data_IF_141786402358
#
_entry.id   IF_141786402358
#
_cell.length_a   1.000
_cell.length_b   1.000
_cell.length_c   1.000
_cell.angle_alpha   90.00
_cell.angle_beta   90.00
_cell.angle_gamma   90.00
#
_symmetry.space_group_name_H-M   'P 1'
#
loop_
_entity.id
_entity.type
_entity.pdbx_description
1 polymer ?
#
# COMPACT_ATOMS: atom_id res chain seq x y z
N UNK A 1 -3.09 7.60 -40.63
CA UNK A 1 -4.79 8.02 -40.75
C UNK A 1 -5.42 6.69 -41.08
N UNK A 2 -5.33 5.91 -41.83
CA UNK A 2 -6.51 5.03 -42.18
C UNK A 2 -6.53 3.99 -40.72
N UNK A 3 -5.04 3.39 -40.13
CA UNK A 3 -4.99 2.74 -38.42
C UNK A 3 -5.97 3.16 -37.10
N UNK A 4 -5.54 4.68 -37.14
CA UNK A 4 -6.53 5.45 -36.44
C UNK A 4 -8.18 4.91 -36.41
N UNK A 5 -8.09 5.15 -37.68
CA UNK A 5 -9.94 5.03 -38.31
C UNK A 5 -10.41 4.15 -37.78
N UNK A 6 -9.77 2.70 -38.03
CA UNK A 6 -9.96 1.42 -37.53
C UNK A 6 -10.20 0.70 -36.08
N UNK A 7 -9.16 0.97 -35.67
CA UNK A 7 -9.27 1.48 -33.76
C UNK A 7 -10.67 1.66 -33.19
N UNK A 8 -10.94 3.37 -33.84
CA UNK A 8 -12.44 3.64 -33.41
C UNK A 8 -13.55 2.93 -33.84
N UNK A 9 -13.25 2.37 -34.92
CA UNK A 9 -14.42 1.35 -35.08
C UNK A 9 -14.65 0.00 -34.74
N UNK A 10 -13.28 -0.35 -34.09
CA UNK A 10 -13.44 -2.13 -33.10
C UNK A 10 -14.15 -1.63 -32.05
N UNK A 11 -13.84 -0.56 -31.45
CA UNK A 11 -14.20 -0.25 -30.24
C UNK A 11 -15.44 0.31 -30.29
N UNK A 12 -16.46 1.15 -31.51
CA UNK A 12 -17.53 1.08 -31.33
C UNK A 12 -18.60 0.12 -31.68
N UNK A 13 -17.39 -1.05 -32.43
CA UNK A 13 -18.62 -1.88 -32.90
C UNK A 13 -18.80 -3.49 -31.44
N UNK A 14 -17.79 -3.25 -30.24
CA UNK A 14 -17.90 -4.21 -29.15
C UNK A 14 -18.91 -3.46 -28.37
N UNK A 15 -18.75 -2.12 -27.88
CA UNK A 15 -19.92 -1.50 -27.12
C UNK A 15 -21.11 -1.87 -27.67
N UNK A 16 -21.58 -1.90 -28.62
CA UNK A 16 -23.12 -2.16 -29.53
C UNK A 16 -23.37 -4.14 -29.82
N UNK A 17 -22.41 -4.68 -29.11
CA UNK A 17 -22.83 -6.52 -28.79
C UNK A 17 -23.21 -6.81 -27.93
N UNK A 18 -22.85 -6.17 -26.24
CA UNK A 18 -23.29 -5.99 -25.42
C UNK A 18 -24.47 -5.60 -24.53
N UNK A 19 -25.35 -4.64 -25.66
CA UNK A 19 -26.65 -4.27 -25.11
C UNK A 19 -27.75 -5.17 -25.10
N UNK A 20 -27.46 -6.69 -25.80
CA UNK A 20 -28.87 -7.33 -25.77
C UNK A 20 -28.93 -8.57 -24.98
N UNK A 21 -29.18 -8.77 -23.77
CA UNK A 21 -29.41 -9.34 -23.14
C UNK A 21 -29.92 -9.21 -21.57
N UNK A 22 -30.87 -8.49 -21.10
CA UNK A 22 -31.42 -8.67 -19.80
C UNK A 22 -33.42 -8.56 -20.27
N UNK A 23 -34.05 -9.39 -20.18
CA UNK A 23 -35.64 -9.60 -19.84
C UNK A 23 -35.72 -10.71 -18.94
N UNK A 24 -36.67 -10.31 -18.14
CA UNK A 24 -36.89 -11.44 -17.45
C UNK A 24 -36.88 -11.84 -16.29
N UNK A 25 -37.49 -11.29 -15.15
CA UNK A 25 -38.70 -11.91 -14.43
C UNK A 25 -39.14 -11.12 -12.98
N UNK A 26 -39.97 -10.42 -13.10
CA UNK A 26 -40.89 -9.65 -11.96
C UNK A 26 -41.16 -11.10 -10.90
N UNK A 27 -41.35 -10.86 -9.64
CA UNK A 27 -42.45 -11.66 -8.63
C UNK A 27 -42.18 -10.73 -7.35
N UNK A 28 -44.01 -10.33 -7.06
CA UNK A 28 -44.26 -9.20 -6.23
C UNK A 28 -44.46 -10.59 -4.97
N UNK A 29 -44.35 -9.69 -3.61
CA UNK A 29 -44.64 -10.13 -2.73
C UNK A 29 -44.76 -8.96 -1.84
N UNK A 30 -45.82 -8.93 -1.99
CA UNK A 30 -46.89 -7.37 -0.60
C UNK A 30 -47.14 -7.65 0.99
N UNK A 31 -47.00 -6.87 1.67
CA UNK A 31 -47.33 -6.67 3.21
C UNK A 31 -46.22 -6.80 4.36
N UNK A 32 -46.19 -5.77 5.19
CA UNK A 32 -47.26 -5.59 5.75
C UNK A 32 -46.44 -4.07 6.63
N UNK A 33 -47.29 -3.49 6.92
CA UNK A 33 -47.06 -2.11 8.01
C UNK A 33 -46.77 -2.41 9.27
N UNK A 34 -46.13 -0.98 10.16
CA UNK A 34 -46.16 -1.40 11.46
C UNK A 34 -45.39 0.53 11.86
N UNK A 35 -46.46 1.01 11.72
CA UNK A 35 -45.84 2.38 12.70
C UNK A 35 -45.64 2.36 14.31
N UNK A 36 -44.58 3.12 14.51
CA UNK A 36 -44.40 3.27 16.04
C UNK A 36 -43.80 4.60 16.10
N UNK A 37 -44.27 5.49 16.75
CA UNK A 37 -43.76 6.72 16.67
C UNK A 37 -42.82 7.62 17.55
N UNK A 38 -41.98 8.36 17.05
CA UNK A 38 -40.72 8.96 17.68
C UNK A 38 -41.20 9.72 18.94
N UNK A 39 -40.67 9.27 20.11
CA UNK A 39 -40.46 9.87 21.27
C UNK A 39 -39.68 10.93 21.77
N UNK A 40 -39.90 12.14 21.35
CA UNK A 40 -38.60 12.79 22.11
C UNK A 40 -38.47 13.56 23.16
N UNK A 41 -37.05 12.65 23.50
CA UNK A 41 -36.97 13.16 25.19
C UNK A 41 -35.88 14.55 25.45
N UNK A 42 -36.92 15.31 26.50
CA UNK A 42 -35.79 16.62 26.75
C UNK A 42 -34.40 16.71 27.18
N UNK A 43 -33.85 17.87 26.62
CA UNK A 43 -32.40 18.35 27.33
C UNK A 43 -32.13 19.09 28.70
N UNK A 44 -31.84 17.65 29.28
CA UNK A 44 -32.00 18.37 31.02
C UNK A 44 -30.22 18.96 30.94
N UNK A 45 -30.80 20.60 30.86
CA UNK A 45 -29.86 21.54 31.44
C UNK A 45 -28.77 21.32 32.93
N UNK A 46 -28.04 20.95 33.56
CA UNK A 46 -27.00 20.56 34.52
C UNK A 46 -26.48 22.25 34.68
N UNK A 47 -26.60 22.66 35.55
CA UNK A 47 -25.70 23.92 36.21
C UNK A 47 -23.96 24.07 36.16
N UNK A 48 -23.68 25.06 35.68
CA UNK A 48 -22.32 25.08 35.76
C UNK A 48 -21.85 25.70 37.43
N UNK A 49 -20.69 24.79 38.08
CA UNK A 49 -20.01 25.47 39.35
C UNK A 49 -19.64 26.03 39.35
N UNK A 50 -19.51 27.10 40.48
CA UNK A 50 -18.62 28.35 40.50
C UNK A 50 -17.18 28.51 40.72
N UNK A 51 -16.46 29.34 40.25
CA UNK A 51 -14.97 29.53 40.30
C UNK A 51 -14.95 30.07 41.83
N UNK A 52 -13.65 29.37 42.42
CA UNK A 52 -13.50 29.82 43.23
C UNK A 52 -11.49 30.53 43.12
N UNK A 53 -10.91 31.36 43.91
CA UNK A 53 -9.94 32.17 43.12
C UNK A 53 -8.62 31.18 43.68
N UNK A 54 -7.91 31.01 42.27
CA UNK A 54 -6.81 30.02 42.68
C UNK A 54 -5.73 31.02 43.42
N UNK A 55 -5.02 31.04 43.86
CA UNK A 55 -3.53 32.11 44.83
C UNK A 55 -2.53 31.73 43.90
N UNK A 56 -1.94 32.73 43.69
CA UNK A 56 -0.78 33.15 42.46
C UNK A 56 0.62 32.84 43.43
N UNK A 57 1.41 31.67 42.73
CA UNK A 57 2.53 31.03 43.27
C UNK A 57 3.77 31.79 41.84
N UNK A 58 4.50 31.91 42.38
CA UNK A 58 5.55 32.76 41.66
C UNK A 58 5.83 32.33 40.70
N UNK A 59 6.00 33.67 39.50
CA UNK A 59 6.44 33.55 38.32
C UNK A 59 7.49 33.05 37.91
N UNK A 60 8.03 31.56 37.42
CA UNK A 60 9.10 31.51 36.61
C UNK A 60 9.10 32.06 35.35
N UNK A 61 10.13 32.44 35.46
CA UNK A 61 10.76 33.39 33.98
C UNK A 61 10.63 32.26 33.19
N UNK A 62 10.22 32.88 31.80
CA UNK A 62 9.88 32.58 30.77
C UNK A 62 11.60 31.88 30.39
N UNK A 63 11.81 30.63 30.36
CA UNK A 63 13.10 30.10 29.28
C UNK A 63 13.22 30.87 27.69
N UNK A 64 14.39 31.21 27.44
CA UNK A 64 14.61 31.61 26.07
C UNK A 64 13.95 30.83 24.66
N UNK A 65 12.81 31.46 24.57
CA UNK A 65 12.16 31.31 22.82
C UNK A 65 13.57 31.48 21.85
N UNK A 66 14.31 30.07 21.92
CA UNK A 66 15.22 29.84 20.44
C UNK A 66 14.58 30.10 19.19
N UNK A 67 14.82 31.09 18.72
CA UNK A 67 14.48 31.90 17.50
C UNK A 67 14.25 30.57 16.45
N UNK A 68 13.54 29.94 15.71
CA UNK A 68 13.81 29.09 14.97
C UNK A 68 14.49 29.70 13.53
N UNK A 69 15.76 29.13 13.67
CA UNK A 69 16.19 30.10 12.03
C UNK A 69 15.32 29.68 10.90
N UNK A 70 14.99 30.70 9.95
CA UNK A 70 14.33 30.53 8.90
C UNK A 70 15.08 29.37 8.12
N UNK A 71 14.71 28.22 7.44
CA UNK A 71 14.79 26.95 6.70
C UNK A 71 15.63 27.75 5.66
N UNK A 72 17.18 26.93 5.09
CA UNK A 72 17.60 27.91 4.43
C UNK A 72 16.76 27.91 2.87
N UNK A 73 16.94 29.05 2.24
CA UNK A 73 16.06 28.79 0.95
C UNK A 73 15.93 27.90 -0.01
N UNK A 74 15.16 26.68 -0.31
CA UNK A 74 15.27 25.89 -1.08
C UNK A 74 16.15 26.59 -2.57
N UNK A 75 16.93 26.01 -2.95
CA UNK A 75 17.33 26.22 -4.01
C UNK A 75 16.52 26.37 -5.24
N UNK A 76 16.11 27.05 -6.28
CA UNK A 76 15.47 26.96 -6.83
C UNK A 76 16.29 26.15 -7.80
N UNK A 77 15.46 24.79 -8.17
CA UNK A 77 15.79 24.14 -9.30
C UNK A 77 15.66 24.83 -10.45
N UNK A 78 16.67 25.25 -11.15
CA UNK A 78 16.84 25.78 -12.36
C UNK A 78 15.52 24.28 -13.46
N UNK A 79 14.18 24.47 -13.58
CA UNK A 79 13.44 23.66 -14.19
C UNK A 79 14.21 23.79 -15.41
N UNK A 80 15.59 23.05 -16.03
CA UNK A 80 15.61 22.86 -17.52
C UNK A 80 14.26 22.41 -18.06
N UNK A 81 13.64 23.42 -18.83
CA UNK A 81 12.64 23.17 -19.76
C UNK A 81 13.53 22.39 -21.07
N UNK A 82 13.72 21.35 -21.49
CA UNK A 82 14.07 20.67 -22.52
C UNK A 82 13.02 21.10 -23.68
N UNK A 83 13.25 22.36 -24.10
CA UNK A 83 12.25 22.50 -25.37
C UNK A 83 12.75 22.22 -26.17
N UNK A 84 12.17 21.00 -27.72
CA UNK A 84 12.66 20.57 -28.90
C UNK A 84 13.23 21.40 -28.93
N UNK A 85 14.42 21.25 -29.96
CA UNK A 85 14.74 22.31 -31.00
C UNK A 85 13.76 22.55 -32.05
N UNK A 86 13.45 23.65 -32.48
CA UNK A 86 12.73 24.28 -33.53
C UNK A 86 12.48 23.69 -34.94
N UNK A 87 13.45 22.79 -35.23
CA UNK A 87 13.35 22.13 -36.72
C UNK A 87 12.40 20.75 -36.23
N UNK A 88 12.64 20.06 -35.28
CA UNK A 88 11.73 18.72 -35.29
C UNK A 88 10.34 19.32 -35.47
N UNK A 89 10.26 18.69 -36.87
CA UNK A 89 8.96 18.23 -37.68
C UNK A 89 8.68 16.76 -37.21
N UNK A 90 9.16 16.04 -36.45
CA UNK A 90 9.05 14.90 -36.56
C UNK A 90 8.37 14.59 -34.78
N UNK A 91 7.39 13.55 -35.36
CA UNK A 91 6.47 12.93 -33.80
C UNK A 91 7.66 12.49 -32.86
N UNK A 92 7.32 12.81 -31.64
CA UNK A 92 8.31 11.75 -30.22
C UNK A 92 7.49 10.96 -30.03
N UNK A 93 7.88 9.51 -30.98
CA UNK A 93 7.39 8.29 -29.95
C UNK A 93 8.16 7.51 -28.87
N UNK A 94 6.95 7.20 -28.06
CA UNK A 94 7.69 6.74 -27.01
C UNK A 94 6.71 4.95 -26.66
N UNK A 95 7.32 4.09 -26.64
CA UNK A 95 7.35 2.98 -26.32
C UNK A 95 6.41 2.77 -25.51
N UNK A 96 5.49 2.11 -24.87
CA UNK A 96 4.91 1.68 -23.87
C UNK A 96 4.59 -0.09 -23.71
N UNK A 97 5.93 -0.62 -22.93
CA UNK A 97 5.44 -1.84 -22.73
C UNK A 97 5.05 -2.67 -21.44
N UNK A 98 3.89 -3.02 -21.77
CA UNK A 98 2.55 -3.65 -20.87
C UNK A 98 2.39 -5.04 -21.23
N UNK A 99 2.30 -5.77 -19.96
CA UNK A 99 1.14 -7.06 -20.08
C UNK A 99 -0.03 -6.98 -20.38
N UNK A 100 -0.52 -6.47 -22.33
CA UNK A 100 -1.96 -6.21 -22.07
C UNK A 100 -2.68 -7.57 -22.24
N UNK A 101 -1.94 -8.76 -22.98
CA UNK A 101 -2.63 -9.91 -22.42
C UNK A 101 -1.81 -10.88 -21.65
N UNK A 102 -2.43 -12.57 -21.56
CA UNK A 102 -2.05 -13.50 -20.40
C UNK A 102 -2.31 -13.05 -19.51
N UNK A 103 -1.68 -13.67 -18.41
CA UNK A 103 -2.23 -13.62 -16.90
C UNK A 103 -2.40 -12.34 -16.28
N UNK A 104 -1.91 -11.52 -16.33
CA UNK A 104 -1.01 -10.46 -15.86
C UNK A 104 -2.01 -9.07 -16.30
N UNK A 105 -2.41 -9.48 -17.35
CA UNK A 105 -3.28 -8.54 -18.30
C UNK A 105 -4.04 -7.58 -17.72
N UNK A 106 -4.70 -7.66 -16.69
CA UNK A 106 -5.61 -6.32 -15.38
C UNK A 106 -4.19 -5.41 -14.99
N UNK A 107 -3.58 -5.79 -14.75
CA UNK A 107 -2.45 -5.11 -14.31
C UNK A 107 -2.11 -3.79 -15.53
N UNK A 108 -1.96 -4.38 -16.73
CA UNK A 108 -1.06 -4.12 -17.97
C UNK A 108 -2.39 -3.11 -18.43
N UNK A 109 -3.93 -3.37 -18.84
CA UNK A 109 -4.74 -2.32 -19.13
C UNK A 109 -4.71 -1.28 -17.65
N UNK A 110 -4.38 -1.34 -17.01
CA UNK A 110 -4.84 -0.32 -16.26
C UNK A 110 -3.80 0.38 -15.71
N UNK A 111 -2.32 0.52 -16.24
CA UNK A 111 -1.25 0.92 -16.64
C UNK A 111 -1.21 1.49 -17.64
N UNK A 112 -2.18 1.18 -18.99
CA UNK A 112 -2.82 1.67 -20.07
C UNK A 112 -3.60 3.15 -20.18
N UNK A 113 -4.74 2.75 -19.08
CA UNK A 113 -5.29 3.51 -19.35
C UNK A 113 -5.15 5.10 -18.26
N UNK A 114 -3.74 4.66 -17.43
CA UNK A 114 -3.12 5.78 -16.41
C UNK A 114 -2.70 6.42 -17.55
N UNK A 115 -1.59 5.87 -18.44
CA UNK A 115 -0.69 6.17 -18.96
C UNK A 115 -1.89 7.51 -20.60
N UNK A 116 -2.57 6.94 -21.06
CA UNK A 116 -3.40 7.68 -22.02
C UNK A 116 -4.20 8.43 -21.30
N UNK A 117 -4.76 8.98 -19.45
CA UNK A 117 -5.41 9.93 -18.99
C UNK A 117 -3.69 11.17 -18.51
N UNK A 118 -2.12 10.17 -18.53
CA UNK A 118 -1.09 11.45 -18.94
C UNK A 118 -1.11 12.16 -20.05
N UNK A 119 -1.59 10.92 -20.68
CA UNK A 119 -1.40 11.80 -22.40
C UNK A 119 -2.04 12.52 -23.07
N UNK A 120 -3.26 12.50 -22.42
CA UNK A 120 -4.42 13.64 -22.58
C UNK A 120 -4.09 15.05 -21.87
N UNK A 121 -3.54 14.72 -20.60
CA UNK A 121 -3.14 16.07 -19.81
C UNK A 121 -2.14 16.59 -20.28
N UNK A 122 -0.86 16.41 -20.86
CA UNK A 122 0.35 16.90 -20.61
C UNK A 122 0.98 16.69 -22.26
N UNK A 123 0.61 15.74 -22.89
CA UNK A 123 1.54 15.72 -24.25
C UNK A 123 0.52 16.70 -25.16
N UNK A 124 1.59 17.33 -25.93
CA UNK A 124 1.49 18.08 -27.57
C UNK A 124 1.08 16.97 -28.18
N UNK A 125 1.17 17.57 -29.84
CA UNK A 125 0.68 16.94 -31.16
C UNK A 125 2.00 16.34 -31.28
N UNK A 126 3.12 16.72 -30.82
CA UNK A 126 4.13 15.86 -31.55
C UNK A 126 4.73 14.47 -30.32
N UNK A 127 3.98 14.59 -29.74
CA UNK A 127 3.99 13.28 -28.72
C UNK A 127 3.31 12.04 -29.29
N UNK A 128 3.20 11.02 -29.54
CA UNK A 128 3.22 9.30 -29.72
C UNK A 128 3.16 8.36 -28.80
N UNK A 129 1.81 8.03 -27.72
CA UNK A 129 2.22 6.87 -27.08
C UNK A 129 2.29 5.82 -28.15
N UNK A 130 3.00 5.13 -27.86
CA UNK A 130 2.88 3.35 -29.03
C UNK A 130 2.88 2.22 -27.89
N UNK A 131 1.70 2.02 -27.26
CA UNK A 131 1.16 0.61 -26.43
C UNK A 131 1.67 -0.98 -27.32
N UNK A 132 2.57 -1.16 -26.39
CA UNK A 132 3.29 -3.03 -26.93
C UNK A 132 2.95 -3.65 -25.86
N UNK A 133 2.04 -5.02 -26.28
CA UNK A 133 1.85 -6.07 -25.44
C UNK A 133 3.33 -7.16 -25.40
N UNK A 134 3.34 -6.88 -23.94
CA UNK A 134 4.32 -8.19 -23.50
C UNK A 134 4.03 -9.45 -23.16
N UNK A 135 2.53 -9.95 -23.70
CA UNK A 135 2.31 -11.10 -23.23
C UNK A 135 2.34 -11.80 -21.96
N UNK A 136 2.69 -10.69 -20.96
CA UNK A 136 3.09 -11.39 -19.64
C UNK A 136 3.95 -12.26 -19.42
N UNK A 137 4.82 -12.80 -20.46
CA UNK A 137 6.02 -13.50 -20.47
C UNK A 137 7.60 -12.27 -20.21
N UNK A 138 8.60 -13.29 -20.66
CA UNK A 138 9.68 -12.49 -20.83
C UNK A 138 9.87 -12.07 -22.41
N UNK A 139 9.89 -13.75 -22.76
CA UNK A 139 9.85 -14.02 -24.50
C UNK A 139 8.74 -12.78 -25.06
N UNK A 140 7.71 -13.08 -24.83
CA UNK A 140 6.69 -11.70 -24.53
C UNK A 140 7.38 -10.21 -24.93
N UNK A 141 8.15 -9.92 -23.94
CA UNK A 141 8.86 -9.11 -23.86
C UNK A 141 10.16 -8.64 -24.62
N UNK A 142 10.57 -9.43 -25.03
CA UNK A 142 11.90 -9.84 -26.05
C UNK A 142 10.97 -9.02 -27.69
N UNK A 143 10.12 -9.91 -27.77
CA UNK A 143 9.29 -9.15 -29.16
C UNK A 143 8.92 -7.93 -29.14
N UNK A 144 8.40 -7.05 -27.85
CA UNK A 144 7.78 -6.24 -27.70
C UNK A 144 8.80 -4.89 -27.82
N UNK A 145 10.14 -5.19 -27.30
CA UNK A 145 11.59 -4.93 -27.65
C UNK A 145 11.73 -4.37 -28.91
N UNK A 146 11.82 -5.83 -29.59
CA UNK A 146 11.90 -5.64 -31.53
C UNK A 146 10.93 -5.05 -31.66
N UNK A 147 9.88 -4.62 -31.44
CA UNK A 147 8.43 -4.08 -32.09
C UNK A 147 8.72 -2.46 -31.83
N UNK A 148 9.16 -2.44 -30.62
CA UNK A 148 9.48 -0.92 -30.04
C UNK A 148 10.17 -0.42 -31.02
N UNK A 149 11.24 -1.02 -31.18
CA UNK A 149 12.29 -0.60 -32.43
C UNK A 149 12.06 -0.36 -33.43
N UNK A 150 11.73 -1.29 -33.74
CA UNK A 150 10.70 -1.49 -36.00
C UNK A 150 9.81 -0.11 -35.71
N UNK A 151 9.16 0.67 -34.19
CA UNK A 151 8.46 1.43 -34.48
C UNK A 151 8.86 2.77 -34.43
N UNK A 152 10.42 2.98 -34.03
CA UNK A 152 11.30 4.16 -33.84
C UNK A 152 10.87 5.18 -32.59
N UNK A 153 10.77 4.33 -31.44
CA UNK A 153 10.61 4.67 -30.43
C UNK A 153 12.09 5.60 -30.35
N UNK A 154 12.05 6.40 -29.29
CA UNK A 154 12.84 6.98 -28.94
C UNK A 154 13.26 6.72 -27.16
N UNK A 155 11.90 6.73 -26.69
CA UNK A 155 12.39 5.99 -25.07
C UNK A 155 11.55 4.73 -25.06
N UNK A 156 11.64 3.83 -24.10
CA UNK A 156 10.87 2.88 -23.51
C UNK A 156 10.33 2.87 -21.93
N UNK A 157 9.28 3.08 -22.01
CA UNK A 157 8.18 2.83 -20.75
C UNK A 157 7.71 1.70 -20.55
N UNK A 158 8.24 0.84 -19.26
CA UNK A 158 7.60 -0.32 -19.21
C UNK A 158 9.16 -1.17 -19.64
N UNK A 159 9.49 -2.33 -19.12
CA UNK A 159 8.33 -3.33 -18.55
C UNK A 159 7.85 -3.36 -17.45
N UNK A 160 6.50 -3.52 -16.86
CA UNK A 160 6.30 -3.98 -15.76
C UNK A 160 6.95 -4.86 -14.38
N UNK A 161 7.40 -6.24 -15.18
CA UNK A 161 8.15 -6.78 -14.04
C UNK A 161 9.27 -7.37 -14.11
N UNK A 162 10.32 -7.44 -13.39
CA UNK A 162 11.79 -7.57 -13.28
C UNK A 162 11.54 -8.57 -14.38
N UNK A 163 11.48 -10.34 -14.28
CA UNK A 163 11.82 -10.72 -15.51
C UNK A 163 11.40 -10.21 -17.25
N UNK A 164 10.67 -9.60 -16.99
CA UNK A 164 10.71 -8.92 -18.38
C UNK A 164 11.46 -7.59 -18.64
N UNK A 165 11.63 -7.18 -17.84
CA UNK A 165 12.92 -6.09 -17.92
C UNK A 165 14.12 -6.89 -17.98
N UNK A 166 14.75 -7.84 -17.63
CA UNK A 166 15.99 -8.19 -18.00
C UNK A 166 15.75 -9.00 -18.95
N UNK A 167 15.00 -9.67 -19.75
CA UNK A 167 14.41 -10.54 -21.03
C UNK A 167 14.47 -9.31 -22.10
N UNK A 168 14.23 -8.23 -22.13
CA UNK A 168 14.26 -7.40 -23.12
C UNK A 168 15.28 -6.12 -22.88
N UNK A 169 16.16 -5.78 -22.17
CA UNK A 169 16.79 -4.81 -21.60
C UNK A 169 17.99 -5.10 -22.40
N UNK A 170 18.75 -6.24 -22.93
CA UNK A 170 20.21 -5.92 -24.07
C UNK A 170 19.15 -5.43 -25.49
N UNK A 171 17.92 -5.87 -25.53
CA UNK A 171 17.80 -5.89 -27.65
C UNK A 171 17.41 -3.87 -27.17
N UNK A 172 16.72 -3.52 -25.76
CA UNK A 172 16.50 -1.55 -25.73
C UNK A 172 17.85 -1.64 -26.03
N UNK A 173 18.86 -1.94 -25.06
CA UNK A 173 20.04 -1.18 -25.11
C UNK A 173 20.94 -0.87 -26.15
N UNK A 174 21.48 -2.32 -26.99
CA UNK A 174 21.76 -2.88 -28.02
C UNK A 174 21.45 -1.64 -29.02
N UNK A 175 19.96 -1.43 -29.08
CA UNK A 175 19.58 -0.17 -29.76
C UNK A 175 19.95 1.24 -29.39
N UNK A 176 21.03 1.39 -29.03
CA UNK A 176 20.83 2.97 -28.22
C UNK A 176 19.94 3.68 -27.42
N UNK A 177 18.68 3.00 -27.12
CA UNK A 177 17.86 3.37 -26.20
C UNK A 177 17.68 3.26 -24.87
N UNK A 178 17.12 4.10 -23.97
CA UNK A 178 16.84 3.89 -22.82
C UNK A 178 15.55 3.28 -22.38
N UNK A 179 15.56 3.12 -20.81
CA UNK A 179 14.38 2.38 -20.17
C UNK A 179 13.48 2.90 -19.38
N UNK A 180 12.30 3.47 -18.85
CA UNK A 180 12.41 3.72 -17.60
C UNK A 180 11.50 2.79 -17.39
N UNK A 181 11.43 1.62 -16.52
CA UNK A 181 10.44 0.66 -16.18
C UNK A 181 10.07 0.59 -14.71
N UNK A 182 8.70 -0.02 -14.95
CA UNK A 182 7.72 0.36 -13.67
C UNK A 182 8.07 -0.70 -12.40
N UNK A 183 9.03 -1.50 -12.90
CA UNK A 183 10.01 -2.68 -11.88
C UNK A 183 10.21 -2.22 -10.56
N UNK A 184 9.97 -2.68 -8.93
CA UNK A 184 9.87 -2.21 -8.31
C UNK A 184 11.53 -3.30 -7.30
N UNK A 185 12.82 -3.61 -8.36
CA UNK A 185 13.46 -4.80 -8.30
C UNK A 185 14.34 -4.28 -8.30
N UNK A 186 15.54 -3.36 -7.75
CA UNK A 186 16.49 -2.54 -7.80
C UNK A 186 17.91 -3.31 -8.24
N UNK A 187 17.47 -4.93 -8.68
CA UNK A 187 18.66 -5.42 -9.11
C UNK A 187 18.72 -5.24 -10.83
N UNK A 188 17.35 -4.68 -11.50
CA UNK A 188 17.38 -4.68 -12.76
C UNK A 188 18.07 -3.32 -13.55
N UNK A 189 17.73 -2.29 -12.38
CA UNK A 189 18.52 -1.50 -12.69
C UNK A 189 20.68 -1.31 -12.96
N UNK A 190 20.28 -0.93 -14.52
CA UNK A 190 22.08 -0.02 -14.66
C UNK A 190 21.64 0.72 -15.73
N UNK A 191 23.29 0.85 -16.09
CA UNK A 191 23.29 2.12 -17.04
C UNK A 191 21.95 2.22 -18.02
N UNK A 192 20.98 3.04 -18.45
CA UNK A 192 20.33 2.77 -19.36
C UNK A 192 18.95 2.41 -19.13
N UNK A 193 19.01 1.99 -17.92
CA UNK A 193 17.69 1.48 -17.12
C UNK A 193 16.97 2.04 -16.05
N UNK A 194 16.37 2.85 -15.92
CA UNK A 194 15.52 3.88 -14.62
C UNK A 194 14.32 2.87 -14.03
N UNK A 195 14.62 3.14 -12.69
CA UNK A 195 13.40 2.47 -11.97
C UNK A 195 12.17 3.63 -11.68
N UNK A 196 11.26 3.80 -11.80
CA UNK A 196 9.98 4.09 -11.59
C UNK A 196 9.02 3.59 -10.69
N UNK A 197 9.35 2.43 -10.76
CA UNK A 197 8.29 1.91 -9.55
C UNK A 197 8.36 2.26 -7.72
N UNK A 198 7.67 1.64 -6.72
CA UNK A 198 7.79 2.00 -5.40
C UNK A 198 8.41 1.29 -4.85
N UNK A 199 9.75 1.29 -4.74
CA UNK A 199 11.21 0.55 -4.16
C UNK A 199 10.63 0.30 -2.98
N UNK A 200 10.36 -1.27 -2.26
CA UNK A 200 10.38 -1.79 -0.65
C UNK A 200 11.03 -1.45 0.05
N UNK A 201 12.38 -1.22 -0.53
CA UNK A 201 13.47 -0.26 0.49
C UNK A 201 13.38 0.84 0.94
N UNK A 202 12.71 1.78 0.02
CA UNK A 202 12.20 3.03 0.67
C UNK A 202 11.39 3.18 1.42
N UNK A 203 10.30 2.40 0.97
CA UNK A 203 9.00 2.40 1.91
C UNK A 203 9.28 2.11 3.70
N UNK A 204 9.90 0.63 3.76
CA UNK A 204 10.53 0.34 4.94
C UNK A 204 11.78 1.28 5.42
N UNK A 205 12.58 1.69 4.76
CA UNK A 205 13.52 2.97 5.66
C UNK A 205 12.41 4.02 6.01
N UNK A 206 10.99 4.30 5.26
CA UNK A 206 10.57 5.55 5.72
C UNK A 206 9.59 5.22 7.09
N UNK A 207 9.01 4.12 7.03
CA UNK A 207 8.36 3.53 7.99
C UNK A 207 9.18 3.25 9.24
N UNK A 208 10.17 2.37 9.39
CA UNK A 208 10.94 2.20 10.05
C UNK A 208 11.56 3.34 10.96
N UNK A 209 12.09 4.56 9.84
CA UNK A 209 12.20 6.21 10.81
C UNK A 209 11.30 6.58 11.43
N UNK A 210 9.98 6.77 10.89
CA UNK A 210 8.91 7.07 11.90
C UNK A 210 8.38 6.59 13.08
N UNK A 211 8.79 5.04 12.92
CA UNK A 211 8.63 4.11 14.02
C UNK A 211 9.51 4.47 15.02
N UNK A 212 10.83 5.05 14.87
CA UNK A 212 11.78 5.18 15.61
C UNK A 212 11.45 6.90 16.27
N UNK A 213 11.57 7.57 15.27
CA UNK A 213 10.90 8.68 15.47
C UNK A 213 10.22 9.06 17.19
N UNK A 214 8.85 7.85 16.85
CA UNK A 214 7.54 8.09 17.41
C UNK A 214 8.08 7.25 19.00
N UNK A 215 9.74 6.04 19.17
CA UNK A 215 9.98 5.87 20.35
C UNK A 215 9.80 4.40 20.64
N UNK A 216 9.17 3.65 19.37
CA UNK A 216 9.49 2.13 19.48
C UNK A 216 10.81 1.53 19.41
N UNK A 217 11.26 0.50 19.80
CA UNK A 217 12.10 0.00 19.94
C UNK A 217 12.34 -1.03 19.47
N UNK A 218 11.46 -1.78 19.36
CA UNK A 218 11.44 -3.58 19.16
C UNK A 218 10.41 -3.73 18.10
N UNK A 219 10.64 -4.29 17.00
CA UNK A 219 9.78 -4.50 15.52
C UNK A 219 9.98 -6.43 15.71
N UNK A 220 8.51 -6.90 15.02
CA UNK A 220 8.58 -8.00 14.40
C UNK A 220 7.73 -7.72 13.01
N UNK A 221 8.03 -8.81 12.16
CA UNK A 221 7.41 -8.68 10.51
C UNK A 221 6.85 -10.06 10.07
N UNK A 222 5.86 -9.62 9.57
CA UNK A 222 5.32 -10.85 8.77
C UNK A 222 5.35 -10.33 7.20
N UNK A 223 6.16 -10.86 6.31
CA UNK A 223 6.40 -10.91 5.29
C UNK A 223 6.09 -12.06 4.19
N UNK A 224 5.83 -11.76 3.13
CA UNK A 224 5.28 -12.93 1.86
C UNK A 224 6.66 -13.89 1.19
N UNK A 225 6.48 -14.76 1.10
CA UNK A 225 7.33 -15.83 0.42
C UNK A 225 7.91 -15.23 -0.69
N UNK A 226 9.22 -15.95 -0.97
CA UNK A 226 9.81 -15.20 -2.45
C UNK A 226 10.84 -14.20 -2.32
N UNK A 227 11.51 -13.74 -3.29
CA UNK A 227 12.09 -13.02 -3.46
C UNK A 227 11.87 -11.17 -2.84
N UNK A 228 10.31 -11.21 -3.60
CA UNK A 228 10.25 -9.85 -2.63
C UNK A 228 10.88 -9.93 -1.09
N UNK A 229 10.00 -11.17 -0.58
CA UNK A 229 10.11 -10.96 1.33
C UNK A 229 11.24 -11.03 1.76
N UNK A 230 12.39 -11.39 0.94
CA UNK A 230 13.61 -11.79 1.29
C UNK A 230 14.02 -9.95 1.18
N UNK A 231 13.85 -9.32 0.03
CA UNK A 231 14.39 -8.18 -0.35
C UNK A 231 13.74 -6.60 0.96
N UNK A 232 12.70 -7.39 1.00
CA UNK A 232 11.75 -6.43 2.32
C UNK A 232 13.13 -6.84 3.76
N UNK A 233 12.96 -8.51 3.94
CA UNK A 233 13.27 -8.42 5.07
C UNK A 233 15.12 -7.76 5.02
N UNK A 234 15.53 -7.63 3.95
CA UNK A 234 17.14 -7.15 4.07
C UNK A 234 16.95 -5.89 4.07
N UNK A 235 15.81 -5.26 3.76
CA UNK A 235 15.64 -3.61 3.88
C UNK A 235 15.23 -3.14 5.17
N UNK A 236 14.42 -4.23 5.78
CA UNK A 236 13.92 -4.03 7.32
C UNK A 236 15.62 -4.40 7.82
N UNK A 237 16.51 -5.12 8.21
CA UNK A 237 17.60 -5.19 8.74
C UNK A 237 18.57 -3.75 8.92
N UNK A 238 18.68 -3.24 7.38
CA UNK A 238 19.37 -2.18 6.77
C UNK A 238 18.76 -0.96 7.60
N UNK A 239 17.56 -0.84 7.73
CA UNK A 239 16.66 0.45 8.39
C UNK A 239 16.90 0.13 9.56
N UNK A 240 16.91 -0.84 10.58
CA UNK A 240 16.97 -1.57 11.84
C UNK A 240 18.76 -1.04 12.40
N UNK A 241 19.25 -1.47 11.73
CA UNK A 241 20.53 -1.47 12.18
C UNK A 241 20.84 0.07 12.15
N UNK A 242 20.51 1.04 11.33
CA UNK A 242 20.83 2.49 10.74
C UNK A 242 20.24 2.99 12.42
N UNK A 243 18.62 2.70 11.94
CA UNK A 243 17.92 3.68 13.04
C UNK A 243 18.07 3.02 15.07
N UNK A 244 18.86 1.82 14.94
CA UNK A 244 19.03 1.46 16.63
C UNK A 244 17.46 1.05 16.88
N UNK A 245 16.85 0.18 16.07
CA UNK A 245 15.43 -0.65 16.83
C UNK A 245 15.84 -1.92 16.62
N UNK A 246 15.87 -2.64 17.31
CA UNK A 246 15.82 -4.22 17.61
C UNK A 246 14.63 -5.16 16.60
N UNK A 247 15.40 -5.67 15.94
CA UNK A 247 14.21 -6.90 15.32
C UNK A 247 14.35 -8.13 15.97
N UNK A 248 12.91 -8.37 16.73
CA UNK A 248 12.78 -9.42 17.47
C UNK A 248 12.18 -10.92 16.60
N UNK A 249 12.15 -10.42 14.94
CA UNK A 249 11.22 -11.88 14.87
C UNK A 249 11.07 -11.48 12.86
N UNK A 250 11.54 -12.35 12.07
CA UNK A 250 10.72 -12.37 10.80
C UNK A 250 10.21 -13.67 10.57
N UNK A 251 9.06 -13.33 10.53
CA UNK A 251 8.46 -14.70 9.65
C UNK A 251 7.70 -14.12 8.45
N UNK A 252 8.71 -15.55 7.36
CA UNK A 252 7.17 -15.50 6.44
C UNK A 252 5.95 -16.13 6.52
N UNK A 253 5.16 -15.70 5.88
CA UNK A 253 3.87 -16.54 5.56
C UNK A 253 3.45 -17.21 4.46
N UNK A 254 2.75 -18.36 4.59
CA UNK A 254 2.43 -18.70 3.12
C UNK A 254 1.29 -18.37 2.69
N UNK A 255 0.58 -19.23 1.49
CA UNK A 255 -0.50 -18.50 0.55
C UNK A 255 -1.88 -19.25 0.76
N UNK A 256 -1.97 -19.90 2.14
CA UNK A 256 -3.31 -20.46 2.41
C UNK A 256 -3.29 -19.77 4.05
N UNK A 257 -4.72 -19.59 4.34
CA UNK A 257 -5.10 -19.48 5.46
C UNK A 257 -4.58 -19.85 6.64
N UNK A 258 -4.40 -20.83 6.78
CA UNK A 258 -3.76 -21.75 7.60
C UNK A 258 -1.67 -21.88 7.95
N UNK A 259 -1.43 -21.06 7.04
CA UNK A 259 -0.48 -21.01 7.07
C UNK A 259 -0.22 -19.24 7.56
N UNK A 260 -1.12 -18.72 7.01
CA UNK A 260 -1.26 -17.60 7.08
C UNK A 260 -1.48 -17.49 8.76
N UNK A 261 -2.12 -18.07 9.54
CA UNK A 261 -2.57 -18.14 10.84
C UNK A 261 -1.30 -18.61 12.25
N UNK A 262 -0.60 -19.69 11.10
CA UNK A 262 0.30 -20.25 11.87
C UNK A 262 1.43 -19.58 11.56
N UNK A 263 1.50 -18.67 10.49
CA UNK A 263 2.69 -17.34 10.89
C UNK A 263 2.89 -16.53 12.14
N UNK A 264 1.30 -15.65 12.10
CA UNK A 264 1.02 -14.79 13.08
C UNK A 264 0.85 -15.52 14.30
N UNK A 265 0.33 -16.68 14.66
CA UNK A 265 0.58 -17.45 16.25
C UNK A 265 1.99 -17.51 16.78
N UNK A 266 2.99 -18.13 15.55
CA UNK A 266 4.36 -18.40 15.76
C UNK A 266 5.12 -16.42 16.57
N UNK A 267 4.87 -15.58 15.75
CA UNK A 267 5.19 -14.33 15.88
C UNK A 267 5.36 -14.00 17.06
N UNK A 268 3.95 -14.06 17.79
CA UNK A 268 3.09 -13.90 18.71
C UNK A 268 3.67 -14.55 19.69
N UNK A 269 4.26 -15.52 19.72
CA UNK A 269 4.61 -16.25 20.93
C UNK A 269 3.56 -16.92 21.45
N UNK A 270 2.22 -17.20 20.77
CA UNK A 270 0.70 -17.36 21.60
C UNK A 270 0.89 -18.20 22.38
N UNK A 271 1.48 -19.99 21.85
CA UNK A 271 1.50 -21.17 22.65
C UNK A 271 2.22 -20.61 24.22
N UNK A 272 3.05 -20.04 23.92
CA UNK A 272 3.96 -19.80 25.20
C UNK A 272 3.07 -18.97 26.10
N UNK A 273 2.66 -17.81 25.70
CA UNK A 273 2.04 -17.26 26.23
C UNK A 273 0.83 -17.62 27.04
N UNK A 274 -0.21 -18.26 26.21
CA UNK A 274 -1.55 -19.19 26.90
C UNK A 274 -1.00 -20.03 27.84
N UNK A 275 0.30 -20.84 27.71
CA UNK A 275 0.40 -21.77 28.17
C UNK A 275 0.88 -21.22 29.52
N UNK A 276 1.85 -20.18 29.81
CA UNK A 276 1.70 -19.63 31.15
C UNK A 276 0.99 -18.65 32.00
N UNK A 277 -0.27 -18.37 31.50
CA UNK A 277 -1.84 -18.23 31.79
C UNK A 277 -2.25 -19.61 32.11
N UNK A 278 -2.02 -20.25 31.71
CA UNK A 278 -3.01 -21.58 32.47
C UNK A 278 -1.86 -22.36 33.14
N UNK A 279 -0.74 -22.39 33.38
CA UNK A 279 0.28 -22.24 34.30
C UNK A 279 -0.28 -21.44 35.83
N UNK A 280 -0.45 -20.34 35.18
CA UNK A 280 -0.74 -19.10 36.55
C UNK A 280 -2.04 -19.73 37.14
N UNK A 281 -3.03 -19.71 36.60
CA UNK A 281 -4.60 -19.97 36.62
C UNK A 281 -4.46 -21.14 37.55
N UNK A 282 -3.52 -22.13 37.18
CA UNK A 282 -3.41 -23.63 37.52
C UNK A 282 -2.73 -23.23 39.21
N UNK A 283 -1.63 -22.29 39.39
CA UNK A 283 -1.38 -21.88 40.58
C UNK A 283 -2.26 -21.32 41.54
N UNK A 284 -3.09 -20.73 41.45
CA UNK A 284 -3.87 -19.69 41.92
C UNK A 284 -4.70 -20.25 42.33
N UNK A 285 -5.41 -21.13 41.84
CA UNK A 285 -6.72 -22.45 41.98
C UNK A 285 -6.34 -23.53 43.08
N UNK A 286 -5.06 -23.21 43.16
CA UNK A 286 -4.31 -24.17 44.39
C UNK A 286 -4.15 -23.19 46.25
N UNK A 287 -4.85 -21.86 46.14
CA UNK A 287 -4.48 -20.87 46.65
C UNK A 287 -6.56 -20.25 47.26
N UNK A 288 -6.50 -20.77 48.46
CA UNK A 288 -7.82 -20.40 49.24
C UNK A 288 -7.95 -19.08 49.62
N UNK A 289 -6.51 -18.27 49.47
CA UNK A 289 -7.02 -16.37 50.32
C UNK A 289 -7.50 -15.82 49.22
N UNK A 290 -8.27 -14.94 49.55
CA UNK A 290 -8.99 -13.66 49.13
C UNK A 290 -7.88 -13.19 47.93
N UNK A 291 -6.84 -12.96 47.94
CA UNK A 291 -6.17 -11.94 46.73
C UNK A 291 -6.30 -13.10 45.34
N UNK A 292 -5.95 -14.35 45.74
CA UNK A 292 -5.81 -15.27 44.48
C UNK A 292 -6.89 -15.44 44.13
N UNK A 293 -8.50 -15.84 44.42
CA UNK A 293 -9.40 -15.48 44.03
C UNK A 293 -9.24 -14.44 42.97
N UNK A 294 -9.59 -13.32 43.36
CA UNK A 294 -9.74 -12.09 42.99
C UNK A 294 -8.65 -11.79 41.57
N UNK A 295 -7.28 -12.57 41.73
CA UNK A 295 -6.33 -12.51 40.85
C UNK A 295 -6.61 -13.10 39.61
N UNK A 296 -7.36 -14.70 39.94
CA UNK A 296 -8.00 -15.32 39.17
C UNK A 296 -9.07 -14.95 38.05
N UNK A 297 -10.39 -14.78 39.04
CA UNK A 297 -10.92 -14.18 38.10
C UNK A 297 -10.60 -12.90 37.07
N UNK A 298 -9.65 -11.98 37.63
CA UNK A 298 -9.08 -11.30 36.17
C UNK A 298 -8.36 -12.15 35.52
N UNK A 299 -7.76 -13.14 35.78
CA UNK A 299 -7.14 -14.14 34.73
C UNK A 299 -8.34 -14.98 33.52
N UNK A 300 -9.14 -15.37 34.52
CA UNK A 300 -10.59 -15.80 33.80
C UNK A 300 -10.97 -15.11 32.23
N UNK A 301 -10.57 -14.19 32.07
CA UNK A 301 -11.13 -12.92 30.90
C UNK A 301 -10.34 -13.09 29.96
N UNK A 302 -8.45 -13.52 30.06
CA UNK A 302 -7.86 -13.12 28.85
C UNK A 302 -7.35 -14.45 28.44
N UNK A 303 -7.00 -14.24 27.05
CA UNK A 303 -6.51 -15.35 26.03
C UNK A 303 -5.04 -15.73 26.03
N UNK A 304 -4.39 -14.55 26.85
CA UNK A 304 -3.00 -14.94 26.98
C UNK A 304 -2.40 -14.15 28.31
N UNK A 305 -1.42 -14.56 28.41
CA UNK A 305 -0.40 -13.66 29.53
C UNK A 305 0.91 -13.06 28.93
N UNK A 306 1.09 -11.49 29.38
CA UNK A 306 2.28 -10.97 28.98
C UNK A 306 1.44 -9.74 28.16
N UNK A 307 2.61 -9.30 27.19
CA UNK A 307 2.87 -8.53 26.35
C UNK A 307 3.17 -9.60 24.73
N UNK A 308 2.84 -9.41 23.46
CA UNK A 308 3.61 -9.86 22.51
C UNK A 308 5.45 -9.52 22.60
N UNK A 309 6.19 -9.60 21.98
CA UNK A 309 7.96 -9.35 22.10
C UNK A 309 7.93 -8.64 21.34
N UNK A 310 7.48 -7.27 21.07
CA UNK A 310 7.87 -6.27 20.07
C UNK A 310 6.66 -5.14 20.00
N UNK A 311 7.06 -4.06 20.15
CA UNK A 311 6.57 -3.02 20.17
C UNK A 311 5.82 -2.45 19.04
N UNK A 312 5.72 -2.93 17.85
CA UNK A 312 5.10 -2.66 16.58
C UNK A 312 5.65 -4.28 15.78
N UNK A 313 4.39 -4.30 14.99
CA UNK A 313 4.58 -5.73 13.91
C UNK A 313 4.52 -4.70 12.58
N UNK A 314 5.24 -5.15 11.61
CA UNK A 314 5.55 -4.87 10.35
C UNK A 314 4.62 -5.82 9.68
N UNK A 315 3.73 -5.93 8.97
CA UNK A 315 2.78 -6.49 8.00
C UNK A 315 3.00 -6.09 6.35
N UNK A 316 3.69 -7.02 5.62
CA UNK A 316 4.13 -6.80 4.56
C UNK A 316 3.08 -7.73 3.27
N UNK A 317 1.77 -6.78 3.10
CA UNK A 317 0.69 -7.82 2.62
C UNK A 317 -0.20 -7.00 1.74
N UNK A 318 -0.71 -7.30 0.68
CA UNK A 318 -2.06 -6.65 0.28
C UNK A 318 -3.06 -7.74 0.05
N UNK A 319 -4.17 -7.23 -0.54
CA UNK A 319 -5.29 -8.02 -0.73
C UNK A 319 -5.84 -8.49 0.07
N UNK A 320 -6.25 -10.25 -0.49
CA UNK A 320 -7.06 -10.95 0.62
C UNK A 320 -6.08 -11.88 1.61
N UNK A 321 -4.81 -11.59 1.13
CA UNK A 321 -3.74 -11.71 2.31
C UNK A 321 -3.71 -10.59 3.46
N UNK A 322 -3.80 -9.63 3.56
CA UNK A 322 -3.90 -8.38 3.93
C UNK A 322 -4.87 -8.76 4.87
N UNK A 323 -6.50 -8.77 4.23
CA UNK A 323 -7.46 -9.47 5.23
C UNK A 323 -7.45 -10.16 6.03
N UNK A 324 -6.91 -11.46 5.39
CA UNK A 324 -6.49 -12.63 6.73
C UNK A 324 -5.50 -12.52 7.38
N UNK A 325 -4.52 -11.70 7.28
CA UNK A 325 -3.37 -11.30 8.49
C UNK A 325 -4.44 -10.97 9.17
N UNK A 326 -4.88 -9.59 8.79
CA UNK A 326 -5.53 -8.82 9.65
C UNK A 326 -6.46 -9.01 10.51
N UNK A 327 -7.71 -10.14 10.17
CA UNK A 327 -8.34 -10.87 10.98
C UNK A 327 -7.47 -12.00 11.60
N UNK A 328 -6.52 -12.72 11.43
CA UNK A 328 -5.58 -13.44 12.47
C UNK A 328 -5.02 -12.63 13.58
N UNK A 329 -4.82 -11.36 13.48
CA UNK A 329 -4.07 -10.24 14.78
C UNK A 329 -5.03 -10.54 15.88
N UNK A 330 -5.87 -10.81 15.94
CA UNK A 330 -6.92 -10.52 16.97
C UNK A 330 -7.13 -11.77 17.45
N UNK A 331 -7.06 -12.66 16.74
CA UNK A 331 -7.52 -14.18 17.02
C UNK A 331 -6.38 -14.98 17.52
N UNK A 332 -5.33 -14.01 17.76
CA UNK A 332 -3.84 -14.01 18.31
C UNK A 332 -3.47 -13.14 19.45
N UNK A 333 -4.47 -12.45 19.97
CA UNK A 333 -4.24 -11.84 21.12
C UNK A 333 -3.11 -10.64 20.97
N UNK A 334 -3.27 -9.94 19.76
CA UNK A 334 -2.68 -8.69 19.42
C UNK A 334 -3.23 -7.66 19.81
N UNK A 335 -3.27 -6.86 20.84
CA UNK A 335 -3.83 -5.33 21.33
C UNK A 335 -3.47 -4.83 20.53
N UNK A 336 -4.17 -3.59 19.57
CA UNK A 336 -3.45 -3.21 18.34
C UNK A 336 -3.69 -1.46 19.00
N UNK A 337 -3.88 -1.76 20.47
CA UNK A 337 -3.68 -0.39 21.27
C UNK A 337 -2.53 -0.18 21.82
N UNK A 338 -1.67 -1.27 21.92
CA UNK A 338 -0.56 -1.57 22.50
C UNK A 338 0.79 -1.91 21.32
N UNK A 339 0.42 -2.20 20.96
CA UNK A 339 1.09 -2.72 19.58
C UNK A 339 0.87 -2.17 18.37
N UNK A 340 2.30 -1.53 17.84
CA UNK A 340 1.41 -0.63 16.33
C UNK A 340 1.68 -1.30 15.45
N UNK A 341 0.62 -1.60 14.67
CA UNK A 341 0.78 -2.00 13.37
C UNK A 341 1.24 -1.24 12.38
N UNK A 342 2.46 -1.91 11.42
CA UNK A 342 2.95 -0.56 10.16
C UNK A 342 2.78 -1.36 8.64
N UNK A 343 2.88 -0.87 7.94
CA UNK A 343 2.30 -1.54 6.20
C UNK A 343 3.12 -0.89 5.38
N UNK A 344 2.57 -1.08 4.01
CA UNK A 344 3.64 -0.44 2.94
C UNK A 344 2.65 0.27 2.25
N UNK A 345 3.15 0.57 1.01
CA UNK A 345 1.85 1.74 -0.06
C UNK A 345 0.80 1.01 -0.26
N UNK A 346 0.88 -0.36 -0.34
CA UNK A 346 0.13 -1.06 -0.47
C UNK A 346 -1.42 -1.39 -0.19
N UNK A 347 -1.11 -0.76 1.27
CA UNK A 347 -2.26 -0.59 2.19
C UNK A 347 -3.32 0.41 2.25
N UNK A 348 -3.05 1.44 0.40
CA UNK A 348 -3.97 2.80 0.47
C UNK A 348 -4.76 2.54 -0.10
N UNK A 349 -5.39 1.01 -0.74
CA UNK A 349 -6.69 0.44 -1.05
C UNK A 349 -7.62 1.19 -0.43
N UNK A 350 -8.90 1.87 -0.48
CA UNK A 350 -9.87 1.95 0.22
C UNK A 350 -10.83 0.71 1.41
N UNK A 351 -10.06 -0.21 0.65
CA UNK A 351 -10.67 -1.97 1.59
C UNK A 351 -10.16 -1.64 2.65
N UNK A 352 -8.71 -1.63 2.96
CA UNK A 352 -8.04 -1.76 3.90
C UNK A 352 -8.58 -0.97 5.39
N UNK A 353 -9.05 0.53 5.24
CA UNK A 353 -9.63 0.87 6.05
C UNK A 353 -10.66 0.39 6.95
N UNK A 354 -11.26 -0.59 5.94
CA UNK A 354 -12.72 -1.45 6.82
C UNK A 354 -12.41 -2.39 7.94
N UNK A 355 -10.90 -2.59 7.93
CA UNK A 355 -10.61 -3.70 9.17
C UNK A 355 -10.30 -3.49 9.95
N UNK A 356 -10.70 -4.01 11.30
CA UNK A 356 -11.23 -3.32 12.29
C UNK A 356 -9.21 -3.37 13.07
N UNK A 357 -8.68 -4.68 12.76
CA UNK A 357 -7.76 -4.32 13.54
C UNK A 357 -6.40 -3.57 13.09
N UNK A 358 -6.87 -3.06 11.70
CA UNK A 358 -5.76 -2.28 11.30
C UNK A 358 -6.09 -0.84 11.87
N UNK A 359 -7.59 -0.20 12.33
CA UNK A 359 -7.45 0.90 12.93
C UNK A 359 -6.62 1.35 13.59
N UNK A 360 -5.83 2.93 13.27
CA UNK A 360 -4.58 3.35 14.14
C UNK A 360 -3.37 2.92 13.73
N UNK A 361 -3.21 1.67 12.09
CA UNK A 361 -2.00 1.51 11.80
C UNK A 361 -1.26 2.44 11.01
N UNK A 362 0.18 2.68 10.88
CA UNK A 362 0.69 3.14 10.07
C UNK A 362 1.49 2.48 8.97
N UNK A 363 1.49 3.60 7.47
CA UNK A 363 2.00 2.59 6.33
C UNK A 363 2.64 4.02 5.65
N UNK A 364 3.64 3.53 4.66
CA UNK A 364 4.12 4.27 3.57
C UNK A 364 3.64 4.87 2.77
N UNK A 365 3.34 5.76 2.61
CA UNK A 365 2.38 6.23 1.20
C UNK A 365 3.17 7.55 0.55
N UNK A 366 2.77 7.52 -0.94
CA UNK A 366 3.01 8.66 -1.67
C UNK A 366 1.96 9.92 -0.96
N UNK A 367 2.91 11.42 -1.06
CA UNK A 367 2.00 12.32 -0.92
C UNK A 367 0.17 11.72 -1.36
N UNK A 368 -0.38 12.09 0.08
CA UNK A 368 -2.37 11.97 -0.70
C UNK A 368 -2.61 12.82 -1.42
N UNK A 369 -2.17 14.28 -1.56
CA UNK A 369 -3.07 15.17 -2.54
C UNK A 369 -2.96 14.51 -3.62
N UNK A 370 -1.26 14.02 -4.24
CA UNK A 370 -0.81 13.40 -5.71
C UNK A 370 -1.93 12.33 -6.00
N UNK A 371 -2.13 11.37 -5.39
CA UNK A 371 -2.61 10.28 -5.32
C UNK A 371 -4.24 10.75 -5.27
N UNK A 372 -4.61 11.27 -4.48
CA UNK A 372 -6.21 11.55 -4.63
C UNK A 372 -6.83 12.08 -5.50
N UNK A 373 -5.76 13.48 -6.57
CA UNK A 373 -6.12 13.94 -7.28
C UNK A 373 -6.24 13.12 -8.81
N UNK A 374 -5.11 12.30 -9.19
CA UNK A 374 -5.35 11.36 -9.95
C UNK A 374 -6.65 10.25 -9.27
N UNK A 375 -6.48 9.65 -8.38
CA UNK A 375 -7.21 8.72 -8.50
C UNK A 375 -9.14 9.60 -8.59
N UNK A 376 -9.34 10.71 -8.38
CA UNK A 376 -10.37 11.87 -8.47
C UNK A 376 -10.61 11.58 -10.22
N UNK A 377 -9.63 11.92 -11.03
CA UNK A 377 -9.56 11.99 -12.23
C UNK A 377 -9.93 10.60 -12.72
N UNK A 378 -9.25 9.49 -12.97
CA UNK A 378 -9.57 8.14 -12.87
C UNK A 378 -10.91 7.60 -13.11
N UNK A 379 -11.19 8.18 -11.44
CA UNK A 379 -12.72 7.61 -11.25
C UNK A 379 -13.75 8.27 -12.39
N UNK A 380 -13.52 9.33 -12.55
CA UNK A 380 -14.36 10.60 -13.69
C UNK A 380 -14.19 9.82 -15.06
N UNK A 381 -12.90 9.31 -15.49
CA UNK A 381 -12.81 8.91 -16.75
C UNK A 381 -13.62 7.61 -16.89
N UNK A 382 -12.95 6.53 -15.98
CA UNK A 382 -13.62 5.46 -16.41
C UNK A 382 -14.49 4.44 -15.38
N UNK A 383 -14.97 5.75 -14.48
CA UNK A 383 -15.93 5.10 -13.80
C UNK A 383 -15.71 4.00 -12.30
N UNK A 384 -14.58 3.56 -12.43
CA UNK A 384 -13.45 2.85 -11.57
C UNK A 384 -12.45 3.42 -10.71
N UNK A 385 -12.24 2.82 -9.48
CA UNK A 385 -10.69 3.56 -8.92
C UNK A 385 -9.56 2.90 -9.32
N UNK A 386 -8.41 3.61 -9.15
CA UNK A 386 -7.11 3.23 -9.94
C UNK A 386 -6.92 1.96 -9.26
N UNK A 387 -6.13 0.87 -9.37
CA UNK A 387 -5.61 0.54 -8.35
C UNK A 387 -4.40 1.03 -7.55
N UNK A 388 -4.30 0.65 -6.33
CA UNK A 388 -3.33 1.08 -5.21
C UNK A 388 -2.18 0.81 -5.95
#
# INVERSE_FOLDING_TARGET
MKLFSDFFRFIAIFIFLCGLSLTGCNDTATRGGGNAPFVSSPVSTSPRPSTSPVQSGPIESPLPVVASRPPPPTPERDVVVLKPPENMKHQVRVGLLLPLSGPRSAVGQKLLDAAILAVFDIADSHFVLVPIDTRSTPEGAVLAAEEAIAADVKLVIGPVFSDAVEASANTILDAGLSMLVFSNDRAVARTGIYLSGLLPETQIDRIMRYAWQRGLQTIGALVPPGPFGERVSDALREAAAVGGIEITRIRKYGNTPESIATAVKIITDYDDRRSALLEKRAELKKREDEGSQRALARLEVLETMGSVPFDALLVVASGDDLVNLAAQLGNYDIDTKRTRILGTSDWAAEETGREPSLVGAWFATPPVEATTAFAAKYRKTYGTSPPP
#
